data_IF_113924639464
#
_entry.id   IF_113924639464
#
_cell.length_a   1.000
_cell.length_b   1.000
_cell.length_c   1.000
_cell.angle_alpha   90.00
_cell.angle_beta   90.00
_cell.angle_gamma   90.00
#
_symmetry.space_group_name_H-M   'P 1'
#
loop_
_entity.id
_entity.type
_entity.pdbx_description
1 polymer ?
#
# COMPACT_ATOMS: atom_id res chain seq x y z
N UNK A 1 -0.11 7.07 -18.72
CA UNK A 1 0.17 8.47 -19.56
C UNK A 1 0.32 9.16 -18.60
N UNK A 2 2.08 9.39 -18.84
CA UNK A 2 2.50 10.23 -17.89
C UNK A 2 2.72 11.63 -18.23
N UNK A 3 2.09 12.86 -17.34
CA UNK A 3 2.49 13.93 -17.64
C UNK A 3 3.76 14.46 -17.30
N UNK A 4 4.53 15.04 -18.57
CA UNK A 4 5.85 15.82 -18.43
C UNK A 4 5.87 17.20 -17.31
N UNK A 5 6.75 17.12 -16.60
CA UNK A 5 6.93 18.39 -15.60
C UNK A 5 7.87 18.98 -16.58
N UNK A 6 7.09 20.45 -16.94
CA UNK A 6 8.63 21.27 -17.76
C UNK A 6 8.84 22.34 -16.74
N UNK A 7 9.80 22.41 -16.53
CA UNK A 7 11.02 23.48 -16.16
C UNK A 7 10.78 24.66 -16.85
N UNK A 8 10.04 25.80 -16.18
CA UNK A 8 10.31 27.19 -16.75
C UNK A 8 11.42 28.01 -16.31
N UNK A 9 12.40 28.22 -17.26
CA UNK A 9 13.44 29.32 -16.71
C UNK A 9 13.17 30.51 -17.47
N UNK A 10 12.63 31.39 -15.88
CA UNK A 10 12.90 33.14 -16.27
C UNK A 10 14.22 33.95 -16.79
N UNK A 11 14.55 34.33 -18.05
CA UNK A 11 15.59 35.08 -18.26
C UNK A 11 14.94 36.66 -17.85
N UNK A 12 15.88 37.21 -17.04
CA UNK A 12 15.87 38.34 -16.38
C UNK A 12 16.85 39.08 -17.62
N UNK A 13 15.79 40.07 -18.19
CA UNK A 13 16.76 41.34 -19.22
C UNK A 13 16.69 42.40 -18.64
N UNK A 14 17.95 42.47 -18.52
CA UNK A 14 18.93 44.42 -18.01
C UNK A 14 18.25 45.06 -18.96
N UNK A 15 17.80 46.65 -18.69
CA UNK A 15 18.14 47.54 -19.20
C UNK A 15 18.80 48.66 -18.53
N UNK A 16 19.83 48.92 -19.04
CA UNK A 16 20.66 49.69 -19.21
C UNK A 16 19.97 51.75 -19.36
N UNK A 17 19.74 52.25 -18.83
CA UNK A 17 19.06 53.80 -19.10
C UNK A 17 20.17 54.85 -18.31
N UNK A 18 21.24 55.65 -18.80
CA UNK A 18 21.72 56.54 -18.73
C UNK A 18 20.86 58.22 -18.84
N UNK A 19 21.05 58.46 -17.56
CA UNK A 19 21.54 60.59 -17.61
C UNK A 19 20.43 61.17 -17.44
N UNK A 20 20.59 62.28 -16.90
CA UNK A 20 19.39 63.57 -16.55
C UNK A 20 19.46 64.08 -15.10
N UNK A 21 20.85 65.64 -15.04
CA UNK A 21 20.62 66.16 -13.87
C UNK A 21 19.33 67.34 -14.44
N UNK A 22 18.99 67.27 -12.95
CA UNK A 22 18.47 68.52 -12.54
C UNK A 22 17.43 68.86 -11.76
N UNK A 23 17.35 70.15 -10.78
CA UNK A 23 16.46 70.24 -10.05
C UNK A 23 15.85 70.08 -8.67
N UNK A 24 16.70 70.68 -7.52
CA UNK A 24 16.03 70.57 -6.46
C UNK A 24 15.00 71.14 -6.01
N UNK A 25 13.94 70.35 -5.82
CA UNK A 25 12.67 70.96 -4.69
C UNK A 25 12.27 69.74 -3.68
N UNK A 26 12.56 70.41 -2.29
CA UNK A 26 12.25 69.31 -0.95
C UNK A 26 10.95 68.96 -1.23
N UNK A 27 10.45 67.88 -1.58
CA UNK A 27 9.26 67.17 -0.89
C UNK A 27 9.65 66.22 -0.11
N UNK A 28 9.53 66.01 1.17
CA UNK A 28 9.08 64.94 2.49
C UNK A 28 8.82 63.49 1.65
N UNK A 29 9.69 62.48 0.94
CA UNK A 29 8.91 61.21 0.63
C UNK A 29 8.38 60.64 1.72
N UNK A 30 6.90 59.67 1.48
CA UNK A 30 6.72 59.23 2.75
C UNK A 30 7.00 57.93 2.67
N UNK A 31 7.83 57.79 4.00
CA UNK A 31 8.46 56.33 4.49
C UNK A 31 7.40 55.09 3.38
N UNK A 32 8.23 53.98 2.87
CA UNK A 32 7.76 52.65 2.43
C UNK A 32 6.97 52.22 3.74
N UNK A 33 5.44 51.98 3.61
CA UNK A 33 4.68 51.36 5.04
C UNK A 33 5.48 50.19 4.93
N UNK A 34 5.61 49.70 5.70
CA UNK A 34 6.17 47.98 5.69
C UNK A 34 5.18 46.84 4.77
N UNK A 35 5.69 46.38 3.80
CA UNK A 35 5.40 45.15 3.21
C UNK A 35 4.46 44.28 4.08
N UNK A 36 3.35 44.03 4.25
CA UNK A 36 2.70 42.36 4.95
C UNK A 36 3.67 41.22 4.97
N UNK A 37 4.58 41.46 5.70
CA UNK A 37 5.57 39.51 5.75
C UNK A 37 4.81 38.71 5.06
N UNK A 38 5.21 38.02 4.05
CA UNK A 38 4.60 36.78 3.61
C UNK A 38 4.47 35.82 4.96
N UNK A 39 3.50 35.40 5.37
CA UNK A 39 3.38 34.39 6.62
C UNK A 39 3.03 32.75 5.40
N UNK A 40 4.53 32.52 5.60
CA UNK A 40 4.14 31.30 4.88
C UNK A 40 3.27 30.51 5.80
N UNK A 41 2.75 29.93 5.00
CA UNK A 41 2.08 28.41 5.52
C UNK A 41 2.87 27.29 6.56
N UNK A 42 2.23 27.27 7.76
CA UNK A 42 2.78 26.25 8.24
C UNK A 42 3.02 24.97 7.81
N UNK A 43 4.21 24.15 8.02
CA UNK A 43 4.58 22.80 7.50
C UNK A 43 3.22 22.08 7.63
N UNK A 44 2.98 21.27 6.47
CA UNK A 44 1.83 20.05 6.80
C UNK A 44 2.03 18.78 6.16
N UNK A 45 1.21 18.28 6.13
CA UNK A 45 1.17 16.38 6.01
C UNK A 45 -0.39 16.24 5.41
N UNK A 46 -0.20 14.90 4.40
CA UNK A 46 -0.96 14.24 3.71
C UNK A 46 -0.66 12.96 4.02
N UNK A 47 -1.85 12.19 4.26
CA UNK A 47 -2.29 10.80 4.27
C UNK A 47 -2.77 10.11 2.63
N UNK A 48 -1.58 9.75 2.14
CA UNK A 48 -2.28 8.62 0.98
C UNK A 48 -2.54 7.11 1.16
N UNK A 49 -3.75 6.87 1.20
CA UNK A 49 -4.11 5.62 1.36
C UNK A 49 -4.63 4.72 0.29
N UNK A 50 -4.41 3.32 0.58
CA UNK A 50 -5.08 2.64 -0.27
C UNK A 50 -5.93 1.48 0.60
N UNK A 51 -6.78 1.13 0.29
CA UNK A 51 -7.62 0.73 -0.92
C UNK A 51 -8.21 1.80 -1.74
N UNK A 52 -8.41 2.07 -2.87
CA UNK A 52 -9.14 3.52 -3.70
C UNK A 52 -10.75 3.40 -3.49
N UNK A 53 -11.27 4.26 -3.47
CA UNK A 53 -12.26 4.95 -3.38
C UNK A 53 -12.72 4.40 -4.86
N UNK A 54 -13.95 3.50 -4.21
CA UNK A 54 -14.83 3.00 -5.25
C UNK A 54 -14.47 1.36 -5.52
N UNK A 55 -13.20 0.63 -4.99
CA UNK A 55 -12.68 -0.10 -5.61
C UNK A 55 -13.41 -1.30 -4.92
N UNK A 56 -12.98 -2.68 -5.76
CA UNK A 56 -13.17 -4.25 -5.37
C UNK A 56 -12.11 -4.68 -5.03
N UNK A 57 -11.98 -5.32 -3.31
CA UNK A 57 -10.83 -5.43 -3.21
C UNK A 57 -11.12 -7.17 -2.46
N UNK A 58 -9.66 -8.39 -2.59
CA UNK A 58 -9.78 -9.58 -2.28
C UNK A 58 -9.99 -9.05 -0.63
N UNK A 59 -10.13 -10.35 0.30
CA UNK A 59 -10.78 -10.40 1.48
C UNK A 59 -9.37 -10.22 2.42
N UNK A 60 -8.09 -10.02 1.41
CA UNK A 60 -7.33 -9.85 2.73
C UNK A 60 -6.35 -8.28 2.56
N UNK A 61 -7.49 -7.34 1.82
CA UNK A 61 -7.04 -6.45 1.97
C UNK A 61 -6.62 -5.13 3.49
N UNK A 62 -5.85 -5.17 3.35
CA UNK A 62 -5.25 -3.87 4.32
C UNK A 62 -5.63 -2.22 4.10
N UNK A 63 -6.18 -1.67 5.35
CA UNK A 63 -5.98 -0.14 4.66
C UNK A 63 -5.17 0.23 5.00
N UNK A 64 -3.82 0.70 3.90
CA UNK A 64 -2.79 1.54 4.33
C UNK A 64 -2.69 3.07 4.10
N UNK A 65 -2.32 4.11 5.30
CA UNK A 65 -2.07 5.14 5.33
C UNK A 65 -0.16 5.42 5.61
N UNK A 66 -0.34 6.67 3.83
CA UNK A 66 1.43 6.41 4.11
C UNK A 66 1.59 7.87 4.30
N UNK A 67 1.92 8.97 5.42
CA UNK A 67 2.18 10.11 5.45
C UNK A 67 3.33 10.81 4.56
N UNK A 68 3.00 11.91 4.19
CA UNK A 68 3.87 12.96 3.41
C UNK A 68 5.25 13.10 4.10
N UNK A 69 4.98 13.19 5.30
CA UNK A 69 5.94 13.54 6.36
C UNK A 69 5.78 12.47 7.83
N UNK A 70 7.12 12.55 8.46
CA UNK A 70 7.11 11.67 9.31
C UNK A 70 6.24 12.07 10.37
N UNK A 71 5.63 11.26 11.15
CA UNK A 71 4.60 11.35 12.38
C UNK A 71 5.36 10.93 13.40
N UNK A 72 5.47 11.78 14.84
CA UNK A 72 5.99 11.90 15.95
C UNK A 72 4.99 11.90 16.71
N UNK A 73 3.90 12.67 17.18
CA UNK A 73 2.37 12.70 17.61
C UNK A 73 1.75 10.98 17.12
N UNK A 74 1.72 10.28 16.84
CA UNK A 74 0.66 8.74 16.63
C UNK A 74 -0.01 8.87 17.18
N UNK A 75 -0.21 8.89 18.50
CA UNK A 75 -1.67 9.00 19.33
C UNK A 75 -2.73 9.46 18.72
N UNK A 76 -2.29 11.01 18.40
CA UNK A 76 -3.28 11.86 17.94
C UNK A 76 -3.56 11.81 16.52
N UNK A 77 -2.44 11.41 15.44
CA UNK A 77 -2.88 11.36 14.68
C UNK A 77 -3.55 10.03 14.25
N UNK A 78 -3.23 8.82 14.80
CA UNK A 78 -4.73 7.54 14.76
C UNK A 78 -5.61 8.01 15.27
N UNK A 79 -5.80 8.56 16.34
CA UNK A 79 -7.75 8.80 16.62
C UNK A 79 -8.18 9.87 15.61
N UNK A 80 -7.45 10.53 14.93
CA UNK A 80 -8.38 11.04 13.64
C UNK A 80 -8.38 10.10 12.18
N UNK A 81 -7.89 8.70 12.30
CA UNK A 81 -8.19 7.99 11.53
C UNK A 81 -9.15 6.75 12.15
N UNK A 82 -10.03 6.47 11.19
CA UNK A 82 -11.10 5.12 11.58
C UNK A 82 -11.86 4.23 10.38
N UNK A 83 -11.87 3.56 10.74
CA UNK A 83 -12.13 2.67 9.79
C UNK A 83 -13.52 1.94 10.47
N UNK A 84 -14.66 2.06 9.52
CA UNK A 84 -16.30 1.69 9.77
C UNK A 84 -16.03 0.65 8.64
N UNK A 85 -17.32 -0.66 9.05
CA UNK A 85 -17.48 -1.55 8.18
C UNK A 85 -19.29 -2.29 8.52
N UNK A 86 -19.55 -2.60 7.32
CA UNK A 86 -20.75 -3.22 7.51
C UNK A 86 -20.75 -4.58 6.37
N UNK A 87 -20.97 -5.76 6.98
CA UNK A 87 -20.94 -5.88 8.98
C UNK A 87 -20.23 -5.12 9.67
N UNK A 88 -20.10 -4.52 10.80
CA UNK A 88 -19.50 -4.14 11.53
C UNK A 88 -18.01 -4.86 12.29
N UNK A 89 -17.32 -5.02 12.12
CA UNK A 89 -16.14 -5.54 12.87
C UNK A 89 -15.13 -4.39 13.54
N UNK A 90 -14.10 -4.94 14.57
CA UNK A 90 -13.55 -4.17 15.04
C UNK A 90 -12.21 -4.29 14.35
N UNK A 91 -11.69 -2.38 13.62
CA UNK A 91 -10.37 -2.24 13.05
C UNK A 91 -9.17 -1.84 13.99
N UNK A 92 -8.25 -2.26 13.77
CA UNK A 92 -6.98 -1.46 14.98
C UNK A 92 -6.30 -1.08 14.13
N UNK A 93 -5.03 -0.76 13.90
CA UNK A 93 -4.20 0.50 13.93
C UNK A 93 -2.60 -0.27 13.82
N UNK A 94 -1.89 -0.49 13.27
CA UNK A 94 -0.49 -0.48 13.27
C UNK A 94 0.27 0.11 12.62
N UNK A 95 1.54 0.61 13.45
CA UNK A 95 2.56 1.68 12.90
C UNK A 95 3.04 0.98 12.47
N UNK A 96 3.74 0.77 11.34
CA UNK A 96 5.35 0.98 10.24
C UNK A 96 6.28 1.91 10.49
N UNK A 97 7.06 2.20 11.12
CA UNK A 97 8.06 3.39 11.06
C UNK A 97 6.99 4.73 11.26
N UNK A 98 7.48 5.77 11.16
CA UNK A 98 7.13 7.06 11.67
C UNK A 98 6.21 7.47 10.18
N UNK A 99 6.00 6.81 8.95
CA UNK A 99 5.36 7.20 7.66
C UNK A 99 4.14 6.20 7.37
N UNK A 100 4.25 5.46 8.29
CA UNK A 100 2.86 4.28 7.77
C UNK A 100 2.19 3.63 8.97
N UNK A 101 0.66 3.96 8.87
CA UNK A 101 -0.27 3.00 9.67
C UNK A 101 -1.07 2.19 8.68
N UNK A 102 -0.99 0.74 9.08
CA UNK A 102 -2.01 -0.19 8.71
C UNK A 102 -3.29 -0.05 9.63
N UNK A 103 -4.02 -0.63 9.11
CA UNK A 103 -5.59 -0.89 9.73
C UNK A 103 -6.09 -1.98 9.17
N UNK A 104 -6.39 -2.82 10.20
CA UNK A 104 -7.11 -4.11 9.63
C UNK A 104 -7.97 -5.06 10.73
N UNK A 105 -8.95 -5.99 10.41
CA UNK A 105 -9.74 -6.69 11.61
C UNK A 105 -8.49 -7.61 11.89
N UNK A 106 -9.31 -8.60 13.06
CA UNK A 106 -8.05 -9.53 13.49
C UNK A 106 -8.34 -10.77 12.40
N UNK A 107 -9.08 -10.96 11.72
CA UNK A 107 -9.51 -11.81 10.72
C UNK A 107 -9.93 -10.88 9.38
N UNK A 108 -9.51 -11.83 8.65
CA UNK A 108 -9.71 -11.88 6.66
C UNK A 108 -11.46 -11.16 6.97
N UNK A 109 -11.05 -10.18 5.91
CA UNK A 109 -12.95 -9.26 5.51
C UNK A 109 -14.10 -10.19 4.79
N UNK A 110 -15.04 -9.89 5.68
CA UNK A 110 -15.96 -11.18 4.93
C UNK A 110 -16.62 -10.13 3.81
N UNK A 111 -16.33 -11.53 2.34
CA UNK A 111 -17.06 -11.30 1.35
C UNK A 111 -18.68 -10.02 0.89
N UNK A 112 -18.39 -9.20 0.43
CA UNK A 112 -19.98 -7.95 0.37
C UNK A 112 -18.64 -7.01 1.52
N UNK A 113 -18.37 -7.06 2.37
CA UNK A 113 -18.27 -6.36 3.04
C UNK A 113 -18.31 -4.82 3.01
N UNK A 114 -18.79 -3.50 2.77
CA UNK A 114 -18.45 -2.21 3.01
C UNK A 114 -17.42 -1.95 4.10
N UNK A 115 -16.47 -1.41 3.58
CA UNK A 115 -15.86 -0.70 4.45
C UNK A 115 -15.24 1.05 4.09
N UNK A 116 -15.51 1.65 5.13
CA UNK A 116 -15.10 3.25 4.88
C UNK A 116 -14.24 3.42 5.88
N UNK A 117 -12.88 4.24 5.26
CA UNK A 117 -11.81 4.46 5.99
C UNK A 117 -12.34 6.63 6.58
N UNK A 118 -12.15 6.71 7.79
CA UNK A 118 -12.61 8.44 7.70
C UNK A 118 -10.90 9.34 7.91
N UNK A 119 -10.99 10.22 7.79
CA UNK A 119 -9.55 10.63 7.69
C UNK A 119 -10.39 12.04 8.55
N UNK A 120 -9.79 12.47 9.37
CA UNK A 120 -10.27 13.37 10.04
C UNK A 120 -8.77 14.08 10.92
N UNK A 121 -8.11 14.51 9.80
CA UNK A 121 -6.46 15.02 9.68
C UNK A 121 -6.18 16.23 9.76
N UNK A 122 -7.44 17.48 9.39
CA UNK A 122 -7.28 18.96 9.44
C UNK A 122 -7.26 19.27 10.70
N UNK A 123 -6.17 19.97 11.11
CA UNK A 123 -5.40 20.67 12.15
C UNK A 123 -4.92 19.61 13.00
N UNK A 124 -5.03 18.55 12.60
CA UNK A 124 -3.98 17.59 13.55
C UNK A 124 -2.95 17.71 13.71
N UNK A 125 -1.68 17.76 14.55
CA UNK A 125 -0.43 18.14 15.10
C UNK A 125 -0.11 16.63 14.79
N UNK A 126 1.01 16.44 13.44
CA UNK A 126 1.47 15.37 13.04
C UNK A 126 2.83 15.53 13.92
N UNK A 127 3.34 16.64 13.61
CA UNK A 127 4.88 16.64 14.57
C UNK A 127 4.85 18.11 15.00
N UNK A 128 5.99 18.28 15.75
CA UNK A 128 6.13 19.79 16.35
C UNK A 128 5.88 20.83 15.22
N UNK A 129 4.61 21.76 14.71
CA UNK A 129 4.39 22.60 14.10
C UNK A 129 4.01 22.13 12.51
N UNK A 130 4.04 20.60 12.53
CA UNK A 130 3.46 19.87 11.09
C UNK A 130 2.16 19.80 11.32
N UNK A 131 1.07 20.39 10.56
CA UNK A 131 -0.13 20.15 10.68
C UNK A 131 -1.15 19.06 9.67
N UNK A 132 -1.88 18.34 10.00
CA UNK A 132 -2.85 17.74 8.46
C UNK A 132 -3.76 18.35 7.94
N UNK A 133 -4.08 18.38 7.16
CA UNK A 133 -4.39 19.20 6.09
C UNK A 133 -5.65 18.35 5.43
N UNK A 134 -5.96 17.07 5.53
CA UNK A 134 -7.24 16.22 4.96
C UNK A 134 -7.83 16.15 5.94
N UNK A 135 -9.45 16.27 5.57
CA UNK A 135 -10.17 15.66 5.45
C UNK A 135 -11.86 14.71 4.68
N UNK A 136 -11.78 13.65 4.92
CA UNK A 136 -12.71 13.10 3.86
C UNK A 136 -13.00 11.81 4.40
N UNK A 137 -13.70 10.97 3.75
CA UNK A 137 -14.44 9.57 3.63
C UNK A 137 -13.67 8.57 2.33
N UNK A 138 -13.52 7.54 2.79
CA UNK A 138 -13.32 6.58 1.53
C UNK A 138 -14.00 5.17 1.62
N UNK A 139 -14.35 4.90 0.71
CA UNK A 139 -15.66 3.52 0.84
C UNK A 139 -14.84 2.89 -0.25
N UNK A 140 -14.65 1.69 -0.12
CA UNK A 140 -14.44 0.62 -0.96
C UNK A 140 -15.67 -1.21 -0.47
N UNK A 141 -15.52 -1.58 -1.43
CA UNK A 141 -16.00 -3.06 -1.33
C UNK A 141 -15.08 -4.24 -1.58
N UNK A 142 -15.60 -5.38 -0.24
CA UNK A 142 -14.69 -6.73 -0.10
C UNK A 142 -15.45 -7.12 -1.14
N UNK A 143 -14.90 -7.96 -2.21
CA UNK A 143 -15.38 -8.73 -3.03
C UNK A 143 -15.68 -10.08 -2.52
N UNK A 144 -15.03 -11.10 -3.30
CA UNK A 144 -14.75 -12.94 -3.09
C UNK A 144 -14.02 -12.73 -2.11
N UNK A 145 -14.84 -14.14 -2.04
CA UNK A 145 -13.19 -15.01 -0.86
C UNK A 145 -12.40 -15.55 -1.72
N UNK A 146 -11.10 -15.51 -2.16
CA UNK A 146 -10.14 -15.76 -2.93
C UNK A 146 -8.85 -15.71 -2.25
N UNK A 147 -8.35 -16.95 -1.64
CA UNK A 147 -6.79 -17.03 -1.70
C UNK A 147 -6.06 -18.25 -2.23
N UNK A 148 -5.01 -18.28 -2.38
CA UNK A 148 -4.38 -18.98 -3.26
C UNK A 148 -3.03 -19.62 -1.92
N UNK A 149 -2.40 -20.67 -2.35
CA UNK A 149 -1.72 -21.65 -1.42
C UNK A 149 -1.00 -22.40 -2.32
N UNK A 150 0.80 -21.93 -2.30
CA UNK A 150 2.01 -22.18 -2.76
C UNK A 150 2.58 -23.18 -2.06
N UNK A 151 2.69 -24.08 -2.56
CA UNK A 151 3.57 -25.34 -1.85
C UNK A 151 4.75 -25.04 -2.55
N UNK A 152 6.11 -24.18 -2.08
CA UNK A 152 7.36 -24.54 -2.45
C UNK A 152 7.89 -26.04 -2.94
N UNK A 153 7.90 -26.66 -2.02
CA UNK A 153 8.56 -27.83 -2.28
C UNK A 153 7.46 -28.68 -3.36
N UNK A 154 6.63 -28.73 -3.01
CA UNK A 154 5.57 -29.55 -4.10
C UNK A 154 5.28 -28.91 -5.25
N UNK A 155 5.78 -27.75 -5.64
CA UNK A 155 5.38 -27.17 -6.85
C UNK A 155 4.56 -26.82 -7.64
N UNK A 156 3.71 -26.61 -6.55
CA UNK A 156 2.23 -26.13 -6.88
C UNK A 156 2.03 -24.88 -6.01
N UNK A 157 0.84 -24.57 -6.80
CA UNK A 157 -0.47 -23.27 -6.25
C UNK A 157 -1.66 -24.21 -6.30
N UNK A 158 -2.40 -23.61 -5.14
CA UNK A 158 -3.61 -24.00 -4.81
C UNK A 158 -4.51 -23.32 -4.83
N UNK A 159 -5.66 -22.38 -5.83
CA UNK A 159 -6.66 -21.74 -6.02
C UNK A 159 -7.69 -21.84 -5.35
N UNK A 160 -8.08 -21.22 -4.17
CA UNK A 160 -9.55 -21.23 -3.61
C UNK A 160 -10.25 -20.61 -3.54
N UNK A 161 -11.49 -20.68 -3.78
CA UNK A 161 -12.42 -19.88 -4.08
C UNK A 161 -14.07 -20.03 -3.21
N UNK A 162 -14.12 -19.09 -2.54
CA UNK A 162 -15.69 -19.65 -1.54
C UNK A 162 -14.90 -20.79 -0.64
N UNK A 163 -14.01 -20.95 -0.14
CA UNK A 163 -13.75 -22.37 0.34
C UNK A 163 -13.62 -24.07 -0.26
N UNK A 164 -13.90 -23.91 -1.26
CA UNK A 164 -13.43 -24.71 -2.69
C UNK A 164 -12.49 -24.19 -3.31
N UNK A 165 -11.97 -25.56 -4.13
CA UNK A 165 -10.36 -25.62 -4.69
C UNK A 165 -11.13 -25.37 -5.81
N UNK A 166 -10.37 -24.28 -6.73
CA UNK A 166 -10.68 -23.30 -7.85
C UNK A 166 -10.25 -24.32 -9.17
N UNK A 167 -8.67 -24.54 -8.80
CA UNK A 167 -7.68 -24.73 -9.69
C UNK A 167 -6.32 -24.91 -8.69
N UNK A 168 -5.67 -26.17 -9.17
CA UNK A 168 -4.34 -26.64 -8.97
C UNK A 168 -3.20 -26.12 -10.02
N UNK A 169 -2.51 -25.19 -9.67
CA UNK A 169 -1.54 -24.75 -10.59
C UNK A 169 -0.02 -25.17 -11.13
N UNK A 170 0.89 -26.00 -11.70
CA UNK A 170 2.38 -25.86 -11.68
C UNK A 170 2.72 -24.81 -12.00
N UNK A 171 3.67 -24.54 -10.71
CA UNK A 171 4.26 -23.28 -10.44
C UNK A 171 5.93 -23.61 -10.37
N UNK A 172 6.67 -22.14 -10.29
CA UNK A 172 7.88 -22.29 -10.17
C UNK A 172 8.28 -21.33 -9.13
N UNK A 173 9.14 -21.54 -7.97
CA UNK A 173 9.37 -20.57 -7.05
C UNK A 173 11.03 -20.19 -6.98
N UNK A 174 11.12 -19.24 -5.60
CA UNK A 174 13.00 -18.92 -5.68
C UNK A 174 13.69 -20.52 -6.02
N UNK A 175 14.97 -20.06 -6.75
CA UNK A 175 15.86 -21.46 -6.52
C UNK A 175 16.22 -21.85 -5.14
N UNK A 176 17.59 -22.59 -4.96
CA UNK A 176 18.35 -22.77 -3.50
C UNK A 176 18.77 -21.38 -3.30
N UNK A 177 19.48 -20.17 -3.78
CA UNK A 177 20.30 -19.56 -3.84
C UNK A 177 19.11 -18.30 -3.62
N UNK A 178 18.33 -18.40 -3.83
CA UNK A 178 17.00 -17.21 -4.29
C UNK A 178 15.78 -17.23 -3.77
N UNK A 179 15.46 -17.93 -2.29
CA UNK A 179 14.34 -18.54 -1.82
C UNK A 179 13.35 -17.77 -1.80
N UNK A 180 12.11 -18.34 -1.70
CA UNK A 180 10.50 -17.18 -1.80
C UNK A 180 10.08 -17.23 -0.38
N UNK A 181 9.98 -16.06 -0.37
CA UNK A 181 9.23 -16.00 1.02
C UNK A 181 8.31 -16.86 2.00
N UNK A 182 8.53 -17.29 3.15
CA UNK A 182 6.82 -18.08 3.47
C UNK A 182 5.88 -17.08 4.09
N UNK A 183 4.75 -17.36 4.09
CA UNK A 183 3.41 -16.52 4.89
C UNK A 183 2.85 -16.28 3.87
N UNK A 184 1.71 -15.18 4.75
CA UNK A 184 0.57 -14.38 3.51
C UNK A 184 1.38 -13.12 3.20
N UNK A 185 0.99 -13.30 2.10
CA UNK A 185 1.22 -11.85 1.30
C UNK A 185 0.30 -11.54 0.07
N UNK A 186 -0.21 -10.07 -0.10
CA UNK A 186 -1.41 -9.92 -0.72
C UNK A 186 -0.85 -9.18 -1.76
N UNK A 187 -2.07 -9.47 -2.78
CA UNK A 187 -1.94 -9.14 -4.14
C UNK A 187 -2.00 -7.52 -4.17
N UNK A 188 -1.26 -6.63 -4.29
CA UNK A 188 -0.90 -5.09 -4.34
C UNK A 188 -1.25 -4.51 -5.70
N UNK A 189 -0.44 -4.80 -6.60
CA UNK A 189 -0.57 -4.29 -7.61
C UNK A 189 -1.23 -5.32 -8.99
N UNK A 190 -1.06 -4.92 -9.86
CA UNK A 190 -1.09 -5.95 -11.24
C UNK A 190 -0.70 -4.90 -12.63
N UNK A 191 -0.01 -5.55 -13.64
CA UNK A 191 0.87 -5.41 -14.47
C UNK A 191 -0.12 -6.15 -15.38
N UNK A 192 -0.16 -6.18 -16.59
CA UNK A 192 -0.30 -7.21 -17.83
C UNK A 192 0.93 -7.20 -18.37
N UNK A 193 1.68 -6.39 -18.34
CA UNK A 193 3.15 -6.22 -18.80
C UNK A 193 3.76 -5.37 -18.00
N UNK A 194 5.04 -5.58 -17.41
CA UNK A 194 6.33 -4.96 -16.75
C UNK A 194 7.41 -5.40 -17.10
N UNK A 195 8.43 -4.41 -16.71
CA UNK A 195 9.79 -4.66 -16.44
C UNK A 195 10.02 -5.26 -15.15
N UNK A 196 10.73 -5.97 -15.08
CA UNK A 196 11.71 -6.58 -13.99
C UNK A 196 13.03 -6.03 -13.60
N UNK A 197 13.46 -5.63 -13.13
CA UNK A 197 15.11 -5.47 -13.21
C UNK A 197 15.59 -5.87 -11.58
N UNK A 198 16.65 -6.80 -11.65
CA UNK A 198 16.95 -7.06 -10.13
C UNK A 198 17.79 -6.12 -9.93
N UNK A 199 18.47 -4.65 -10.25
CA UNK A 199 19.18 -3.90 -10.06
C UNK A 199 17.91 -2.92 -9.12
N UNK A 200 16.80 -3.22 -9.04
CA UNK A 200 16.19 -2.50 -8.41
C UNK A 200 15.18 -2.49 -6.92
N UNK A 201 15.73 -3.86 -7.07
CA UNK A 201 15.44 -5.18 -5.94
C UNK A 201 16.40 -5.83 -4.95
N UNK A 202 17.71 -5.17 -5.18
CA UNK A 202 19.21 -5.79 -4.51
C UNK A 202 20.08 -6.98 -5.32
N UNK A 203 19.46 -7.40 -6.28
CA UNK A 203 19.87 -8.34 -6.83
C UNK A 203 21.33 -7.42 -8.38
N UNK A 204 21.53 -6.76 -7.82
CA UNK A 204 22.82 -6.15 -9.26
C UNK A 204 22.05 -6.14 -10.33
N UNK A 205 22.68 -6.86 -11.48
CA UNK A 205 22.23 -7.21 -12.63
C UNK A 205 21.95 -8.21 -13.12
N UNK A 206 21.82 -9.43 -12.41
CA UNK A 206 21.36 -10.68 -12.71
C UNK A 206 20.61 -10.95 -13.65
N UNK A 207 19.15 -10.24 -13.58
CA UNK A 207 17.95 -10.13 -14.43
C UNK A 207 17.64 -8.79 -15.02
N UNK A 208 17.14 -8.64 -16.05
CA UNK A 208 16.50 -7.48 -16.47
C UNK A 208 15.63 -7.59 -17.81
N UNK A 209 14.21 -8.14 -17.35
CA UNK A 209 12.90 -8.69 -18.37
C UNK A 209 12.18 -7.73 -19.22
N UNK A 210 12.28 -6.78 -19.72
CA UNK A 210 11.26 -5.75 -20.23
C UNK A 210 9.80 -5.94 -20.22
N UNK A 211 9.89 -7.40 -20.50
CA UNK A 211 8.42 -7.51 -20.79
C UNK A 211 7.42 -8.48 -20.03
N UNK A 212 8.11 -9.10 -18.64
CA UNK A 212 7.29 -9.75 -17.71
C UNK A 212 5.38 -9.97 -17.78
N UNK A 213 5.04 -11.00 -18.60
CA UNK A 213 3.60 -10.61 -18.52
C UNK A 213 2.91 -10.88 -17.40
N UNK A 214 1.59 -10.60 -17.22
CA UNK A 214 0.83 -11.16 -16.09
C UNK A 214 0.92 -10.84 -14.30
N UNK A 215 2.09 -10.04 -14.31
CA UNK A 215 2.81 -9.54 -12.90
C UNK A 215 1.33 -9.07 -11.56
N UNK A 216 1.76 -9.81 -10.82
CA UNK A 216 1.42 -9.23 -9.37
C UNK A 216 1.94 -9.20 -8.05
N UNK A 217 2.04 -7.69 -7.80
CA UNK A 217 3.18 -7.69 -6.70
C UNK A 217 3.11 -8.26 -5.35
N UNK A 218 3.61 -8.71 -4.51
CA UNK A 218 3.27 -9.36 -3.23
C UNK A 218 3.77 -8.38 -2.46
N UNK A 219 4.94 -8.00 -2.32
CA UNK A 219 6.03 -7.62 -1.60
C UNK A 219 6.44 -6.61 -2.12
N UNK A 220 6.84 -5.56 -1.43
CA UNK A 220 7.75 -4.31 -1.71
C UNK A 220 9.34 -4.40 -2.07
N UNK A 221 9.64 -5.69 -1.66
CA UNK A 221 11.33 -5.70 -1.65
C UNK A 221 10.91 -6.29 -3.46
N UNK A 222 10.26 -6.70 -3.73
CA UNK A 222 9.98 -6.73 -5.29
C UNK A 222 9.56 -8.74 -5.46
N UNK A 223 9.06 -9.12 -4.52
CA UNK A 223 8.63 -10.78 -5.09
C UNK A 223 7.01 -10.33 -5.65
N UNK A 224 6.97 -11.37 -6.54
CA UNK A 224 5.81 -11.17 -7.37
C UNK A 224 5.46 -12.92 -7.90
N UNK A 225 3.90 -12.92 -8.19
CA UNK A 225 3.56 -14.06 -9.13
C UNK A 225 3.49 -13.42 -10.33
N UNK A 226 4.05 -14.12 -11.67
CA UNK A 226 4.32 -13.52 -12.70
C UNK A 226 4.33 -14.64 -13.84
N UNK A 227 3.70 -14.26 -15.42
CA UNK A 227 4.00 -15.22 -16.67
C UNK A 227 6.10 -15.38 -16.82
N UNK A 228 5.88 -16.54 -16.72
CA UNK A 228 7.57 -16.98 -16.73
C UNK A 228 7.05 -17.77 -18.37
N UNK A 229 7.64 -16.62 -19.23
CA UNK A 229 7.36 -17.32 -20.78
C UNK A 229 9.13 -18.11 -21.08
N UNK A 230 10.06 -17.55 -20.38
CA UNK A 230 11.57 -18.11 -20.70
C UNK A 230 12.26 -19.50 -20.12
N UNK A 231 11.41 -20.03 -18.97
CA UNK A 231 11.67 -20.77 -19.03
C UNK A 231 10.80 -22.34 -19.80
N UNK A 232 11.55 -23.31 -19.87
CA UNK A 232 11.11 -24.65 -20.88
C UNK A 232 10.00 -24.93 -19.86
N UNK A 233 8.61 -25.71 -20.35
CA UNK A 233 7.52 -26.11 -19.84
C UNK A 233 7.29 -27.07 -18.58
N UNK A 234 8.66 -28.12 -18.52
CA UNK A 234 8.70 -28.99 -17.58
C UNK A 234 9.70 -28.48 -15.89
N UNK A 235 9.93 -27.41 -16.34
CA UNK A 235 10.23 -26.39 -15.26
C UNK A 235 8.78 -26.24 -13.90
N UNK A 236 7.74 -26.10 -14.34
CA UNK A 236 6.68 -25.66 -13.62
C UNK A 236 6.27 -27.52 -13.60
N UNK A 237 5.91 -27.18 -11.59
CA UNK A 237 5.67 -28.56 -10.99
C UNK A 237 6.89 -28.92 -10.76
N UNK A 238 8.21 -29.04 -11.08
CA UNK A 238 8.98 -29.69 -10.55
C UNK A 238 10.44 -29.03 -10.20
N UNK A 239 10.37 -28.25 -10.69
CA UNK A 239 12.17 -27.15 -9.94
C UNK A 239 11.64 -25.71 -9.65
N UNK A 240 12.55 -24.95 -8.00
CA UNK A 240 12.39 -23.87 -8.04
C UNK A 240 13.65 -23.09 -9.17
N UNK A 241 13.70 -22.21 -10.08
CA UNK A 241 14.78 -21.53 -10.59
C UNK A 241 14.34 -19.60 -10.68
N UNK A 242 13.57 -19.31 -9.86
CA UNK A 242 13.76 -17.80 -10.07
C UNK A 242 14.37 -16.91 -8.85
N UNK A 243 14.47 -16.20 -8.54
CA UNK A 243 15.40 -15.08 -7.54
C UNK A 243 14.11 -14.56 -6.44
N UNK A 244 13.20 -15.72 -6.10
CA UNK A 244 12.06 -15.05 -5.21
C UNK A 244 10.81 -15.35 -5.62
N UNK A 245 10.15 -14.89 -6.76
CA UNK A 245 9.39 -14.73 -7.66
C UNK A 245 8.48 -16.37 -8.08
N UNK A 246 7.31 -15.94 -7.75
CA UNK A 246 6.16 -17.31 -8.43
C UNK A 246 6.37 -17.24 -9.70
N UNK A 247 6.80 -18.14 -10.20
CA UNK A 247 6.82 -17.96 -11.97
C UNK A 247 5.35 -19.34 -12.49
N UNK A 248 4.13 -18.99 -13.39
CA UNK A 248 3.17 -19.57 -14.08
C UNK A 248 4.03 -19.73 -15.46
N UNK A 249 3.46 -20.92 -15.88
CA UNK A 249 3.41 -20.61 -17.61
C UNK A 249 2.82 -19.62 -18.03
N UNK A 250 3.56 -19.40 -19.09
CA UNK A 250 3.06 -18.06 -19.76
C UNK A 250 3.66 -18.61 -21.53
N UNK A 251 3.38 -17.30 -22.24
CA UNK A 251 3.73 -17.08 -23.59
C UNK A 251 4.26 -15.78 -23.42
N UNK A 252 5.18 -15.20 -23.99
CA UNK A 252 5.78 -14.06 -24.81
C UNK A 252 4.27 -13.08 -24.73
N UNK A 253 4.43 -11.78 -24.21
CA UNK A 253 3.30 -11.19 -24.07
C UNK A 253 2.33 -11.24 -23.76
N UNK A 254 2.28 -12.52 -23.13
CA UNK A 254 0.90 -13.07 -22.49
C UNK A 254 -0.37 -13.57 -23.05
N UNK A 255 -0.46 -14.78 -22.32
CA UNK A 255 -1.71 -15.34 -23.37
C UNK A 255 -3.23 -15.49 -22.52
N UNK A 256 -3.93 -15.39 -22.65
CA UNK A 256 -5.56 -15.90 -21.84
C UNK A 256 -5.42 -16.54 -21.04
N UNK A 257 -5.10 -17.91 -21.83
CA UNK A 257 -5.48 -19.74 -21.97
C UNK A 257 -4.23 -20.16 -20.82
N UNK A 258 -3.62 -19.24 -20.89
CA UNK A 258 -2.27 -20.14 -20.10
C UNK A 258 -2.13 -19.88 -18.77
N UNK A 259 -1.78 -20.66 -17.66
CA UNK A 259 -1.55 -20.68 -16.42
C UNK A 259 -1.47 -19.44 -15.74
N UNK A 260 -0.58 -18.61 -16.12
CA UNK A 260 -0.47 -17.24 -16.20
C UNK A 260 -1.87 -16.11 -15.93
N UNK A 261 -2.14 -16.17 -17.25
CA UNK A 261 -3.58 -14.76 -17.72
C UNK A 261 -4.33 -15.76 -17.09
N UNK A 262 -4.78 -17.19 -16.93
CA UNK A 262 -6.01 -17.40 -15.60
C UNK A 262 -5.91 -16.88 -14.68
N UNK A 263 -4.92 -17.27 -14.13
CA UNK A 263 -4.82 -16.64 -12.65
C UNK A 263 -4.98 -15.30 -12.23
N UNK A 264 -4.16 -14.75 -13.07
CA UNK A 264 -4.16 -13.19 -13.29
C UNK A 264 -5.78 -12.41 -13.68
N UNK A 265 -6.25 -13.05 -14.70
CA UNK A 265 -7.49 -13.00 -14.87
C UNK A 265 -8.65 -13.20 -13.60
N UNK A 266 -8.62 -13.95 -13.01
CA UNK A 266 -9.19 -14.90 -11.90
C UNK A 266 -9.16 -12.97 -10.62
N UNK A 267 -7.77 -13.17 -10.38
CA UNK A 267 -7.17 -12.48 -9.00
C UNK A 267 -7.63 -10.78 -9.28
N UNK A 268 -7.54 -10.72 -8.10
CA UNK A 268 -7.91 -8.96 -8.05
C UNK A 268 -7.15 -8.44 -6.61
N UNK A 269 -7.08 -7.28 -7.00
CA UNK A 269 -5.94 -6.32 -5.51
C UNK A 269 -6.77 -6.72 -4.30
N UNK A 270 -6.10 -7.46 -3.06
CA UNK A 270 -6.48 -7.86 -2.04
C UNK A 270 -6.38 -9.23 -1.91
N UNK A 271 -6.38 -9.71 -2.95
CA UNK A 271 -6.52 -11.70 -2.66
C UNK A 271 -5.33 -11.57 -1.92
N UNK A 272 -5.19 -12.96 -1.06
CA UNK A 272 -3.81 -13.31 -0.49
C UNK A 272 -3.24 -14.46 -1.03
N UNK A 273 -1.96 -14.78 -1.26
CA UNK A 273 -0.99 -15.97 -1.96
C UNK A 273 -0.27 -16.05 -0.48
N UNK A 274 -0.67 -17.08 0.06
CA UNK A 274 0.26 -17.54 1.01
C UNK A 274 1.10 -18.78 0.93
N UNK A 275 2.36 -18.86 1.04
CA UNK A 275 3.49 -19.47 0.66
C UNK A 275 4.12 -20.16 1.89
N UNK A 276 4.13 -21.88 1.68
CA UNK A 276 4.63 -22.77 2.81
C UNK A 276 5.64 -23.34 2.22
N UNK A 277 6.29 -24.09 3.05
CA UNK A 277 7.42 -25.22 3.10
C UNK A 277 8.40 -24.89 1.78
N UNK A 278 8.71 -22.95 1.91
CA UNK A 278 9.74 -22.69 1.09
C UNK A 278 10.87 -22.75 2.18
N UNK A 279 11.86 -22.96 1.75
CA UNK A 279 13.73 -23.00 3.26
C UNK A 279 13.48 -21.38 3.76
N UNK A 280 12.88 -20.54 3.29
CA UNK A 280 13.33 -19.18 3.64
C UNK A 280 12.29 -18.69 5.06
N UNK A 281 12.97 -17.75 5.31
CA UNK A 281 11.96 -17.24 6.89
C UNK A 281 10.77 -16.27 6.08
N UNK A 282 9.05 -16.46 7.19
CA UNK A 282 8.51 -15.93 6.73
C UNK A 282 8.72 -14.55 6.49
N UNK A 283 7.92 -13.65 5.27
CA UNK A 283 8.11 -12.56 4.92
C UNK A 283 7.25 -11.90 5.73
N UNK A 284 8.66 -10.54 6.62
CA UNK A 284 8.43 -8.99 7.20
C UNK A 284 7.17 -8.57 7.31
N UNK A 285 6.06 -8.28 8.35
CA UNK A 285 5.12 -8.18 8.45
C UNK A 285 4.72 -6.29 7.37
N UNK A 286 5.92 -5.66 7.34
CA UNK A 286 6.00 -4.23 6.61
C UNK A 286 6.60 -4.77 5.37
N UNK A 287 6.79 -5.52 4.78
CA UNK A 287 7.24 -5.42 3.30
C UNK A 287 6.13 -6.07 2.17
N UNK A 288 5.26 -5.07 2.27
CA UNK A 288 4.43 -5.06 1.71
C UNK A 288 2.54 -4.68 2.15
N UNK A 289 1.83 -5.58 1.78
CA UNK A 289 0.97 -5.87 3.17
C UNK A 289 0.95 -7.27 3.79
N UNK A 290 2.43 -7.67 4.29
CA UNK A 290 2.62 -8.79 4.95
C UNK A 290 2.06 -8.55 6.76
N UNK A 291 1.22 -7.65 6.98
CA UNK A 291 0.64 -7.28 8.37
C UNK A 291 -0.29 -9.00 8.74
N UNK A 292 -0.46 -9.48 7.76
CA UNK A 292 -1.22 -10.75 8.40
C UNK A 292 -0.39 -11.83 8.95
N UNK A 293 0.90 -11.71 8.95
CA UNK A 293 1.88 -12.54 9.45
C UNK A 293 2.23 -11.99 11.29
N UNK A 294 1.45 -11.11 11.39
CA UNK A 294 1.53 -10.50 13.50
C UNK A 294 0.26 -11.76 13.72
N UNK A 295 0.35 -12.11 15.02
CA UNK A 295 -1.10 -12.73 15.08
C UNK A 295 -1.69 -11.45 15.84
N UNK A 296 -2.63 -11.26 16.59
CA UNK A 296 -3.54 -10.53 16.70
C UNK A 296 -2.97 -9.24 17.93
N UNK A 297 -2.44 -9.84 19.02
CA UNK A 297 -1.74 -9.41 20.48
C UNK A 297 -0.26 -8.25 19.72
N UNK A 298 -0.03 -9.14 18.74
CA UNK A 298 1.36 -8.52 17.89
C UNK A 298 0.38 -7.42 17.04
N UNK A 299 -0.39 -7.57 16.39
CA UNK A 299 -0.69 -6.93 15.90
C UNK A 299 -1.18 -5.09 16.69
N UNK A 300 -2.24 -5.52 17.43
CA UNK A 300 -2.62 -4.59 18.66
C UNK A 300 -1.22 -3.70 19.47
N UNK A 301 -0.22 -4.50 19.74
CA UNK A 301 0.89 -3.91 20.02
C UNK A 301 1.40 -2.37 19.58
N UNK A 302 1.16 -2.67 18.04
CA UNK A 302 1.84 -1.42 17.15
C UNK A 302 0.84 -0.46 16.79
N UNK A 303 -0.15 -0.35 17.59
CA UNK A 303 -1.38 0.82 17.74
C UNK A 303 -0.60 1.79 18.98
N UNK A 304 -0.91 3.20 18.64
CA UNK A 304 -0.11 4.31 18.95
C UNK A 304 -1.25 4.29 20.05
N UNK A 305 -2.56 4.30 20.21
CA UNK A 305 -3.81 3.81 20.89
C UNK A 305 -3.97 3.51 21.27
N UNK A 306 -3.34 2.42 22.83
CA UNK A 306 -3.90 1.92 24.11
C UNK A 306 -5.28 1.97 24.42
N UNK A 307 -6.02 1.05 24.16
CA UNK A 307 -7.15 1.34 24.84
C UNK A 307 -6.71 1.18 26.44
N UNK A 308 -7.52 1.36 27.42
CA UNK A 308 -7.13 1.88 28.69
C UNK A 308 -8.25 0.49 29.11
N UNK A 309 -8.10 -0.85 29.30
CA UNK A 309 -8.58 -1.84 29.66
C UNK A 309 -9.84 -1.50 31.07
N UNK A 310 -9.59 -0.16 31.30
CA UNK A 310 -10.38 0.07 32.79
C UNK A 310 -11.44 1.60 32.35
N UNK A 311 -11.66 1.47 30.55
CA UNK A 311 -13.05 1.94 30.50
C UNK A 311 -13.80 1.26 30.74
N UNK A 312 -14.73 1.73 31.46
CA UNK A 312 -16.29 0.85 32.12
C UNK A 312 -17.23 1.73 30.28
N UNK A 313 -17.61 0.13 29.70
CA UNK A 313 -18.74 0.00 28.62
C UNK A 313 -20.09 0.72 29.43
N UNK A 314 -19.73 2.02 29.44
CA UNK A 314 -21.14 2.88 29.62
C UNK A 314 -22.53 1.78 29.01
N UNK A 315 -23.10 1.13 29.29
CA UNK A 315 -24.67 0.41 28.76
C UNK A 315 -25.67 1.45 29.58
N UNK A 316 -26.01 2.34 28.78
CA UNK A 316 -27.29 3.07 28.83
C UNK A 316 -28.61 1.82 28.88
N UNK A 317 -28.61 1.58 29.90
CA UNK A 317 -29.92 1.21 30.43
C UNK A 317 -31.06 1.95 30.24
N UNK A 318 -31.88 1.55 29.56
CA UNK A 318 -33.28 2.17 29.35
C UNK A 318 -34.01 3.03 30.42
N UNK A 319 -34.36 4.32 30.37
CA UNK A 319 -35.52 4.80 31.91
C UNK A 319 -36.08 3.93 32.28
N UNK A 320 -35.96 4.01 33.88
CA UNK A 320 -37.00 3.21 34.54
C UNK A 320 -38.53 3.72 34.28
N UNK A 321 -39.00 3.54 33.35
CA UNK A 321 -40.80 4.32 33.12
C UNK A 321 -41.22 4.60 34.58
N UNK A 322 -41.70 5.12 35.29
CA UNK A 322 -42.63 5.34 36.30
C UNK A 322 -44.15 5.34 35.64
N UNK A 323 -44.92 4.41 36.65
CA UNK A 323 -46.58 4.10 36.45
C UNK A 323 -47.22 4.73 35.52
#
# INVERSE_FOLDING_TARGET
VFGVLGLLAVLASGAVGCGGRGGADGKADPSPSPSPRATTAPPSFLGVYSPEKGSTVGTGAIVTVLFTRGITHRAQVERGITVTSRPPVPVVGHWFGPRRLDLRPARFWQPGTVVTLHLRLRGVEGAAGVVGVQSKDVSFTVGRDQHSVVDAAAHTMTVYRDGAVLRVLPVTAGSPEHTTYNGVMVISEKYRVTRMNGSTVGFGGEYDIPDVPHAMRLTASGTFVHGNYWAPAWVFGSENTSHGCIGLEDVKGGGSDTPAGWFYDQSIIGDTVQVVNSPDRTVAPDNGSGGWNLDWDQWTAGSAITEDPAAPTALHGPPAGTR
#
